data_IF_048585363674
#
_entry.id   IF_048585363674
#
_cell.length_a   1.000
_cell.length_b   1.000
_cell.length_c   1.000
_cell.angle_alpha   90.00
_cell.angle_beta   90.00
_cell.angle_gamma   90.00
#
_symmetry.space_group_name_H-M   'P 1'
#
loop_
_entity.id
_entity.type
_entity.pdbx_description
1 polymer ?
#
# COMPACT_ATOMS: atom_id res chain seq x y z
N UNK A 1 58.89 3.83 -26.68
CA UNK A 1 58.27 4.23 -25.17
C UNK A 1 57.00 4.36 -25.07
N UNK A 2 55.71 3.54 -25.78
CA UNK A 2 54.81 3.74 -25.42
C UNK A 2 54.48 4.02 -23.85
N UNK A 3 53.25 5.14 -23.36
CA UNK A 3 52.98 5.34 -22.30
C UNK A 3 52.34 4.24 -21.86
N UNK A 4 52.37 4.03 -19.85
CA UNK A 4 52.19 2.58 -19.14
C UNK A 4 51.09 3.06 -19.11
N UNK A 5 49.71 2.79 -19.31
CA UNK A 5 48.45 2.28 -18.57
C UNK A 5 48.48 2.15 -17.18
N UNK A 6 48.05 3.61 -16.66
CA UNK A 6 48.07 3.90 -14.95
C UNK A 6 46.40 2.77 -15.53
N UNK A 7 46.27 1.84 -14.28
CA UNK A 7 44.76 1.39 -14.12
C UNK A 7 43.76 1.94 -13.61
N UNK A 8 42.82 2.55 -13.90
CA UNK A 8 41.62 2.93 -13.77
C UNK A 8 41.41 2.76 -12.52
N UNK A 9 41.58 3.34 -11.28
CA UNK A 9 41.63 3.25 -9.91
C UNK A 9 40.68 4.53 -9.43
N UNK A 10 39.56 4.21 -9.76
CA UNK A 10 38.51 5.03 -9.34
C UNK A 10 36.41 4.29 -9.85
N UNK A 11 36.36 3.02 -9.85
CA UNK A 11 35.49 2.95 -9.99
C UNK A 11 34.36 2.54 -8.54
N UNK A 12 34.73 2.53 -7.57
CA UNK A 12 33.90 3.08 -6.28
C UNK A 12 33.81 3.89 -5.57
N UNK A 13 33.57 5.00 -6.04
CA UNK A 13 33.06 6.37 -5.37
C UNK A 13 32.21 6.37 -4.80
N UNK A 14 32.53 7.71 -3.54
CA UNK A 14 31.23 7.27 -2.43
C UNK A 14 30.22 7.44 -2.83
N UNK A 15 29.29 7.50 -3.77
CA UNK A 15 27.82 7.28 -4.43
C UNK A 15 27.85 6.09 -4.06
N UNK A 16 28.43 5.21 -4.75
CA UNK A 16 28.22 3.66 -5.01
C UNK A 16 28.22 3.21 -3.68
N UNK A 17 28.91 3.57 -2.74
CA UNK A 17 29.07 3.15 -1.22
C UNK A 17 27.92 3.88 -0.58
N UNK A 18 27.47 4.70 -0.72
CA UNK A 18 26.03 5.10 -0.50
C UNK A 18 24.73 4.45 -1.08
N UNK A 19 24.97 4.10 -1.98
CA UNK A 19 23.65 3.51 -2.79
C UNK A 19 24.07 2.12 -2.24
N UNK A 20 25.00 1.60 -1.85
CA UNK A 20 24.91 0.51 -1.56
C UNK A 20 24.75 -0.07 -0.04
N UNK A 21 24.72 1.25 0.59
CA UNK A 21 24.58 0.82 2.03
C UNK A 21 22.71 1.05 2.38
N UNK A 22 22.21 1.98 1.45
CA UNK A 22 21.25 2.35 1.67
C UNK A 22 20.41 0.96 0.92
N UNK A 23 20.53 0.38 -0.43
CA UNK A 23 20.30 -0.58 -1.05
C UNK A 23 20.06 -1.97 0.13
N UNK A 24 21.29 -2.29 1.14
CA UNK A 24 21.25 -3.28 2.16
C UNK A 24 20.35 -2.86 3.18
N UNK A 25 20.07 -2.00 3.43
CA UNK A 25 18.75 -1.61 4.41
C UNK A 25 17.69 -1.53 3.91
N UNK A 26 17.33 -1.58 2.42
CA UNK A 26 15.93 -1.24 2.04
C UNK A 26 15.99 -3.29 2.43
N UNK A 27 17.04 -4.14 1.40
CA UNK A 27 16.38 -5.34 2.00
C UNK A 27 16.44 -6.60 3.17
N UNK A 28 17.32 -5.51 4.18
CA UNK A 28 16.66 -5.74 5.61
C UNK A 28 15.69 -5.40 5.91
N UNK A 29 14.85 -4.10 5.77
CA UNK A 29 14.29 -3.94 6.09
C UNK A 29 13.07 -4.65 5.56
N UNK A 30 13.28 -4.65 4.45
CA UNK A 30 12.12 -6.03 3.46
C UNK A 30 11.68 -7.43 4.30
N UNK A 31 12.85 -8.06 4.55
CA UNK A 31 12.63 -9.31 5.44
C UNK A 31 12.13 -8.70 6.99
N UNK A 32 12.37 -7.88 7.23
CA UNK A 32 11.73 -7.61 8.81
C UNK A 32 10.12 -7.03 8.50
N UNK A 33 9.60 -6.53 7.28
CA UNK A 33 8.30 -6.56 6.87
C UNK A 33 7.76 -7.80 6.79
N UNK A 34 8.53 -8.88 6.80
CA UNK A 34 7.99 -10.16 6.49
C UNK A 34 7.22 -10.90 7.78
N UNK A 35 8.04 -10.35 8.70
CA UNK A 35 7.78 -10.73 10.38
C UNK A 35 6.91 -9.83 10.74
N UNK A 36 6.01 -9.25 10.05
CA UNK A 36 5.02 -8.15 10.57
C UNK A 36 5.07 -7.06 10.90
N UNK A 37 6.78 -6.45 10.57
CA UNK A 37 6.62 -4.65 11.31
C UNK A 37 6.38 -4.17 9.82
N UNK A 38 5.82 -2.71 10.05
CA UNK A 38 5.67 -1.24 8.89
C UNK A 38 7.20 -1.12 8.46
N UNK A 39 7.03 -0.53 7.11
CA UNK A 39 8.06 -0.32 6.30
C UNK A 39 9.22 0.77 7.60
N UNK A 40 8.42 1.79 8.17
CA UNK A 40 9.20 3.09 8.56
C UNK A 40 9.78 2.33 9.72
N UNK A 41 9.78 1.21 10.46
CA UNK A 41 10.22 0.72 11.78
C UNK A 41 10.88 -0.55 11.06
N UNK A 42 10.77 -0.80 10.47
CA UNK A 42 11.70 -1.77 9.61
C UNK A 42 12.98 -1.48 9.04
N UNK A 43 12.85 -0.03 8.33
CA UNK A 43 14.21 0.60 8.19
C UNK A 43 14.77 0.98 9.01
N UNK A 44 14.25 1.95 10.33
CA UNK A 44 15.68 2.22 11.82
C UNK A 44 16.10 0.84 11.98
N UNK A 45 14.92 -0.18 12.45
CA UNK A 45 16.12 -1.49 12.95
C UNK A 45 16.70 -1.89 11.71
N UNK A 46 16.48 -2.05 10.49
CA UNK A 46 17.62 -2.23 9.42
C UNK A 46 18.83 -1.04 9.56
N UNK A 47 18.79 0.23 9.70
CA UNK A 47 19.72 0.87 9.49
C UNK A 47 20.57 0.46 10.90
N UNK A 48 20.05 0.61 12.22
CA UNK A 48 21.15 0.29 13.16
C UNK A 48 21.65 -1.10 12.96
N UNK A 49 21.20 -2.16 12.11
CA UNK A 49 22.00 -3.24 12.39
C UNK A 49 22.92 -3.60 10.79
N UNK A 50 22.88 -2.77 10.19
CA UNK A 50 23.67 -2.63 9.00
C UNK A 50 24.44 -1.86 8.80
N UNK A 51 24.66 -0.57 9.00
CA UNK A 51 25.44 0.63 9.48
C UNK A 51 26.10 0.68 10.41
N UNK A 52 25.67 -0.70 11.44
CA UNK A 52 26.32 -0.21 13.29
C UNK A 52 26.68 1.10 13.59
N UNK A 53 25.78 1.91 13.34
CA UNK A 53 25.87 3.15 13.44
C UNK A 53 24.43 4.51 12.88
N UNK A 54 24.66 5.61 13.31
CA UNK A 54 23.98 6.31 13.69
C UNK A 54 23.88 6.84 11.62
N UNK A 55 22.58 6.38 10.84
CA UNK A 55 22.70 6.97 9.10
C UNK A 55 21.25 8.36 9.31
N UNK A 56 22.16 9.43 8.91
CA UNK A 56 21.06 10.56 8.22
C UNK A 56 20.42 10.08 7.85
N UNK A 57 18.59 10.56 7.86
CA UNK A 57 17.23 10.17 7.77
C UNK A 57 17.36 10.33 5.76
N UNK A 58 18.57 11.60 5.16
CA UNK A 58 18.66 11.50 3.75
C UNK A 58 19.23 10.89 3.15
N UNK A 59 19.53 9.35 3.94
CA UNK A 59 20.18 8.04 3.49
C UNK A 59 19.66 7.21 4.04
N UNK A 60 18.36 6.99 4.48
CA UNK A 60 17.65 5.83 4.85
C UNK A 60 16.75 5.67 3.49
N UNK A 61 16.72 4.40 3.25
CA UNK A 61 15.47 4.17 1.91
C UNK A 61 14.24 4.45 2.25
N UNK A 62 13.87 5.06 1.55
CA UNK A 62 12.39 5.50 2.18
C UNK A 62 11.13 4.39 1.17
N UNK A 63 9.81 4.51 2.03
CA UNK A 63 9.22 3.36 2.28
C UNK A 63 8.37 2.36 0.73
N UNK A 64 8.85 3.56 -0.29
CA UNK A 64 8.43 2.93 -1.36
C UNK A 64 9.83 1.97 -2.18
N UNK A 65 10.89 2.45 -1.66
CA UNK A 65 11.99 1.73 -1.83
C UNK A 65 12.16 0.21 -1.51
N UNK A 66 11.66 0.54 -0.12
CA UNK A 66 11.48 -1.16 0.66
C UNK A 66 10.14 -1.82 0.34
N UNK A 67 9.20 -1.45 -0.38
CA UNK A 67 8.41 -1.87 -0.72
C UNK A 67 8.36 -2.35 -1.83
N UNK A 68 9.09 -1.99 -2.87
CA UNK A 68 10.23 -2.92 -3.94
C UNK A 68 10.73 -3.69 -3.52
N UNK A 69 11.55 -3.31 -2.83
CA UNK A 69 12.42 -5.16 -2.36
C UNK A 69 11.25 -6.06 -1.99
N UNK A 70 10.21 -5.17 -1.36
CA UNK A 70 9.04 -6.71 -0.63
C UNK A 70 8.54 -7.28 -2.05
N UNK A 71 8.26 -6.78 -3.52
CA UNK A 71 8.16 -7.27 -4.06
C UNK A 71 8.54 -8.10 -4.98
N UNK A 72 10.03 -7.82 -5.02
CA UNK A 72 10.79 -8.26 -5.54
C UNK A 72 10.83 -9.36 -4.55
N UNK A 73 11.20 -9.55 -3.76
CA UNK A 73 11.24 -10.66 -2.99
C UNK A 73 9.50 -11.91 -3.06
N UNK A 74 8.76 -11.10 -3.27
CA UNK A 74 7.45 -12.41 -3.58
C UNK A 74 7.45 -12.43 -5.40
N UNK A 75 7.47 -11.86 -6.18
CA UNK A 75 7.81 -12.32 -7.36
C UNK A 75 9.70 -12.02 -7.99
N UNK A 76 10.27 -13.01 -7.50
CA UNK A 76 11.88 -13.53 -8.16
C UNK A 76 12.00 -13.39 -9.61
N UNK A 77 11.07 -14.21 -9.85
CA UNK A 77 10.78 -14.19 -11.40
C UNK A 77 10.44 -13.09 -12.45
N UNK A 78 10.13 -11.92 -11.50
CA UNK A 78 9.77 -10.93 -12.50
C UNK A 78 8.69 -10.75 -13.19
N UNK A 79 7.53 -11.80 -13.48
CA UNK A 79 6.23 -11.90 -13.63
C UNK A 79 5.62 -10.35 -13.49
N UNK A 80 5.36 -9.98 -12.51
CA UNK A 80 4.70 -8.87 -12.33
C UNK A 80 6.04 -7.50 -12.99
N UNK A 81 7.15 -7.70 -13.71
CA UNK A 81 7.48 -6.59 -14.33
C UNK A 81 6.70 -6.22 -15.62
N UNK A 82 6.12 -7.24 -16.12
CA UNK A 82 5.33 -6.94 -17.22
C UNK A 82 4.32 -5.97 -17.33
N UNK A 83 3.47 -5.97 -15.91
CA UNK A 83 2.53 -4.37 -15.07
C UNK A 83 2.95 -3.03 -15.29
N UNK A 84 4.06 -2.89 -16.12
CA UNK A 84 4.49 -1.47 -16.64
C UNK A 84 3.81 -1.06 -17.90
N UNK A 85 2.53 -0.53 -17.44
CA UNK A 85 1.07 -0.58 -18.26
C UNK A 85 0.68 0.72 -17.62
N UNK A 86 -0.34 0.84 -16.59
CA UNK A 86 -1.48 1.87 -16.21
C UNK A 86 -1.27 1.63 -14.67
N UNK A 87 -2.35 2.44 -14.40
CA UNK A 87 -2.40 3.10 -12.85
C UNK A 87 -2.94 1.66 -12.13
N UNK A 88 -3.55 0.67 -12.99
CA UNK A 88 -3.56 -0.22 -11.92
C UNK A 88 -3.14 -1.52 -11.65
N UNK A 89 -1.80 -1.30 -12.58
CA UNK A 89 -0.36 -2.64 -12.37
C UNK A 89 -0.02 -1.74 -11.22
N UNK A 90 -0.13 -0.18 -11.49
CA UNK A 90 0.90 0.34 -10.35
C UNK A 90 0.17 0.30 -8.52
N UNK A 91 -1.25 0.39 -9.05
CA UNK A 91 -1.84 0.16 -7.81
C UNK A 91 -1.70 -1.78 -7.11
N UNK A 92 -1.62 -2.34 -7.91
CA UNK A 92 -1.68 -3.95 -7.95
C UNK A 92 -0.40 -4.51 -7.05
N UNK A 93 0.60 -3.49 -7.50
CA UNK A 93 2.18 -3.67 -7.37
C UNK A 93 2.21 -2.86 -5.81
N UNK A 94 1.61 -1.94 -5.33
CA UNK A 94 1.46 -1.36 -4.16
C UNK A 94 0.78 -2.25 -3.24
N UNK A 95 -0.34 -2.92 -3.88
CA UNK A 95 -1.07 -3.35 -2.88
C UNK A 95 -0.90 -4.96 -2.44
N UNK A 96 0.33 -5.30 -3.20
CA UNK A 96 0.46 -6.78 -3.04
C UNK A 96 1.41 -7.30 -1.93
N UNK A 97 2.19 -6.10 -1.43
CA UNK A 97 2.49 -5.88 0.07
C UNK A 97 2.30 -5.99 1.02
N UNK A 98 0.93 -5.72 1.12
CA UNK A 98 -0.23 -5.68 2.24
C UNK A 98 -0.62 -7.88 2.46
N UNK A 99 -0.03 -8.27 1.61
CA UNK A 99 0.44 -9.79 1.71
C UNK A 99 1.41 -10.29 2.85
N UNK A 100 2.15 -9.98 2.39
CA UNK A 100 3.18 -9.51 4.50
C UNK A 100 2.92 -8.92 5.17
N UNK A 101 2.01 -8.11 5.75
CA UNK A 101 1.39 -7.42 6.89
C UNK A 101 0.30 -8.34 7.23
N UNK A 102 0.81 -8.77 8.55
CA UNK A 102 0.00 -9.55 9.51
C UNK A 102 -0.52 -8.94 10.57
N UNK A 103 -2.05 -8.68 10.86
CA UNK A 103 -2.81 -8.49 12.16
C UNK A 103 -2.92 -9.50 13.30
N UNK A 104 -3.54 -9.04 14.37
CA UNK A 104 -3.15 -9.78 15.52
C UNK A 104 -4.67 -11.09 14.92
N UNK A 105 -4.52 -12.79 15.09
CA UNK A 105 -5.17 -13.55 14.64
C UNK A 105 -6.86 -12.94 15.48
N UNK A 106 -7.03 -12.46 16.51
CA UNK A 106 -8.19 -12.14 17.50
C UNK A 106 -9.02 -11.27 17.02
N UNK A 107 -8.35 -10.47 15.86
CA UNK A 107 -9.22 -9.35 15.60
C UNK A 107 -9.42 -9.25 14.58
N UNK A 108 -8.21 -9.60 13.13
CA UNK A 108 -8.13 -10.25 11.84
C UNK A 108 -7.93 -12.04 11.62
N UNK A 109 -9.01 -12.60 11.63
CA UNK A 109 -8.73 -14.29 11.79
C UNK A 109 -9.03 -14.93 10.12
N UNK A 110 -9.06 -13.23 9.54
CA UNK A 110 -9.09 -13.52 7.85
C UNK A 110 -6.92 -13.78 7.28
N UNK A 111 -6.08 -13.30 8.19
CA UNK A 111 -4.67 -13.07 8.83
C UNK A 111 -4.02 -12.20 7.71
N UNK A 112 -3.56 -12.11 6.65
CA UNK A 112 -3.23 -10.81 6.02
C UNK A 112 -4.07 -9.58 5.65
N UNK A 113 -3.40 -8.53 5.78
CA UNK A 113 -4.77 -7.04 5.41
C UNK A 113 -4.78 -7.46 3.88
N UNK A 114 -3.73 -7.98 3.21
CA UNK A 114 -4.34 -8.03 1.14
C UNK A 114 -5.43 -9.12 1.66
N UNK A 115 -6.02 -9.88 2.15
CA UNK A 115 -6.89 -10.99 2.30
C UNK A 115 -7.84 -10.39 3.14
N UNK A 116 -7.98 -9.06 3.89
CA UNK A 116 -9.13 -8.23 4.29
C UNK A 116 -8.97 -7.28 3.08
N UNK A 117 -8.84 -6.32 2.62
CA UNK A 117 -8.70 -5.52 1.23
C UNK A 117 -9.80 -6.09 0.17
N UNK A 118 -8.86 -7.50 -0.04
CA UNK A 118 -9.98 -8.23 -1.14
C UNK A 118 -11.67 -8.40 -0.71
N UNK A 119 -11.42 -9.06 0.88
CA UNK A 119 -13.18 -9.12 1.17
C UNK A 119 -13.69 -7.43 1.57
N UNK A 120 -13.39 -6.93 1.70
CA UNK A 120 -14.08 -5.23 1.52
C UNK A 120 -14.45 -4.80 -0.14
N UNK A 121 -13.09 -5.03 -1.02
CA UNK A 121 -13.36 -5.07 -2.14
C UNK A 121 -14.51 -5.88 -2.62
N UNK A 122 -14.95 -6.90 -1.70
CA UNK A 122 -16.12 -7.98 -3.06
C UNK A 122 -17.14 -7.75 -2.42
N UNK A 123 -17.38 -7.03 -0.92
CA UNK A 123 -18.64 -7.23 -0.21
C UNK A 123 -18.65 -5.55 -0.97
N UNK A 124 -17.98 -4.32 -1.28
CA UNK A 124 -18.67 -3.35 -1.78
C UNK A 124 -19.06 -4.00 -3.23
N UNK A 125 -18.04 -4.46 -4.09
CA UNK A 125 -18.70 -5.42 -5.82
C UNK A 125 -20.04 -5.57 -5.68
N UNK A 126 -20.41 -6.15 -4.69
CA UNK A 126 -21.84 -6.90 -4.62
C UNK A 126 -22.97 -5.94 -4.01
N UNK A 127 -22.45 -4.31 -3.73
CA UNK A 127 -23.16 -3.23 -3.42
C UNK A 127 -23.19 -2.09 -4.81
N UNK A 128 -22.20 -2.02 -5.32
CA UNK A 128 -22.11 -1.11 -6.05
C UNK A 128 -20.99 -1.79 -7.07
N UNK A 129 -21.59 -2.36 -8.10
CA UNK A 129 -20.55 -3.15 -8.93
C UNK A 129 -20.02 -2.21 -10.05
N UNK A 130 -20.47 -0.67 -10.96
CA UNK A 130 -20.12 -0.17 -11.41
C UNK A 130 -19.37 1.09 -11.09
N UNK A 131 -18.84 1.22 -9.60
CA UNK A 131 -18.15 2.13 -9.04
C UNK A 131 -16.71 1.84 -9.16
N UNK A 132 -15.84 2.03 -10.09
CA UNK A 132 -14.90 2.06 -10.00
C UNK A 132 -13.86 2.99 -8.82
N UNK A 133 -14.38 3.90 -8.78
CA UNK A 133 -13.50 4.94 -7.69
C UNK A 133 -13.73 4.36 -6.49
N UNK A 134 -14.94 3.85 -5.76
CA UNK A 134 -15.55 3.23 -4.45
C UNK A 134 -14.58 1.65 -4.19
N UNK A 135 -14.85 1.03 -5.55
CA UNK A 135 -14.41 -0.17 -5.74
C UNK A 135 -12.25 -0.45 -5.36
N UNK A 136 -11.38 0.80 -5.89
CA UNK A 136 -10.68 0.79 -5.82
C UNK A 136 -10.27 2.04 -4.21
N UNK A 137 -10.80 2.34 -3.77
CA UNK A 137 -10.65 2.78 -2.49
C UNK A 137 -10.73 1.50 -1.23
N UNK A 138 -11.71 0.11 -1.63
CA UNK A 138 -11.94 -0.30 -0.97
C UNK A 138 -11.18 -1.63 -1.03
N UNK A 139 -10.10 -1.02 -2.32
CA UNK A 139 -8.74 -2.07 -2.30
C UNK A 139 -7.82 -1.40 -1.29
N UNK A 140 -7.48 -0.11 -1.38
CA UNK A 140 -6.46 0.95 -1.21
C UNK A 140 -6.45 1.09 0.65
N UNK A 141 -7.54 0.65 0.62
CA UNK A 141 -7.86 1.76 1.80
C UNK A 141 -6.73 1.45 3.34
N UNK A 142 -6.21 0.34 3.27
CA UNK A 142 -5.49 -0.11 4.54
C UNK A 142 -3.90 -0.03 4.04
N UNK A 143 -3.41 0.35 2.56
CA UNK A 143 -2.45 0.31 2.08
C UNK A 143 -1.25 0.90 3.14
N UNK A 144 -1.54 2.15 3.53
CA UNK A 144 -0.71 2.85 5.26
C UNK A 144 -0.04 1.95 6.31
N UNK A 145 -0.50 0.43 5.99
CA UNK A 145 -0.19 -0.60 7.10
C UNK A 145 0.70 -1.00 7.09
N UNK A 146 1.42 -1.30 5.73
CA UNK A 146 2.41 -1.56 5.54
C UNK A 146 3.77 -0.42 5.80
N UNK A 147 3.03 0.53 5.57
CA UNK A 147 4.04 1.93 5.50
C UNK A 147 4.69 2.41 6.80
N UNK A 148 3.56 3.11 7.55
CA UNK A 148 3.51 3.51 8.88
C UNK A 148 2.38 3.46 9.23
N UNK A 149 2.48 2.20 10.54
CA UNK A 149 1.15 1.90 11.03
C UNK A 149 0.85 3.04 12.37
N UNK A 150 1.29 3.85 12.56
CA UNK A 150 1.16 5.12 13.46
C UNK A 150 0.30 6.24 12.56
N UNK A 151 0.43 6.72 10.92
CA UNK A 151 -0.55 7.25 10.65
C UNK A 151 -0.72 6.71 9.10
N UNK A 152 -1.63 5.56 9.15
CA UNK A 152 -1.57 4.24 8.00
C UNK A 152 -2.17 5.47 6.84
N UNK A 153 -3.61 6.25 7.32
CA UNK A 153 -3.87 7.12 6.32
C UNK A 153 -3.10 7.46 5.42
N UNK A 154 -2.82 8.58 6.00
CA UNK A 154 -2.08 9.89 5.42
C UNK A 154 -0.55 9.16 4.99
N UNK A 155 -0.08 8.38 5.03
CA UNK A 155 1.36 7.36 4.34
C UNK A 155 0.74 6.45 3.54
N UNK A 156 -0.61 5.41 3.29
CA UNK A 156 -1.11 5.11 2.39
C UNK A 156 -1.33 6.11 1.16
N UNK A 157 -2.12 8.01 1.34
CA UNK A 157 -2.42 8.51 0.54
C UNK A 157 -1.19 8.81 0.11
N UNK A 158 -0.49 9.30 0.37
CA UNK A 158 1.07 9.48 0.12
C UNK A 158 1.79 8.90 -1.39
N UNK A 159 1.35 7.51 -0.65
CA UNK A 159 2.60 6.36 -1.08
C UNK A 159 1.68 6.65 -2.85
N UNK A 160 -0.09 6.90 -2.73
CA UNK A 160 -0.78 6.20 -3.78
C UNK A 160 -0.41 7.84 -4.99
N UNK A 161 -0.37 9.04 -4.44
CA UNK A 161 0.08 9.70 -5.12
C UNK A 161 -1.46 10.12 -5.76
N UNK A 162 -0.72 10.21 -7.30
CA UNK A 162 -1.55 10.83 -8.58
C UNK A 162 -2.17 9.28 -9.23
N UNK A 163 -2.03 8.32 -8.66
CA UNK A 163 -2.56 6.58 -8.90
C UNK A 163 -4.20 6.60 -9.36
N UNK A 164 -4.76 7.54 -8.10
CA UNK A 164 -5.82 7.71 -7.75
C UNK A 164 -6.67 8.74 -7.50
N UNK A 165 -7.79 8.97 -7.46
CA UNK A 165 -8.94 10.26 -7.96
C UNK A 165 -8.99 11.10 -6.86
N UNK A 166 -9.35 12.28 -6.67
CA UNK A 166 -9.74 13.28 -5.97
C UNK A 166 -10.87 12.18 -4.56
N UNK A 167 -12.18 11.64 -5.57
CA UNK A 167 -13.16 11.05 -4.86
C UNK A 167 -12.12 9.91 -4.02
N UNK A 168 -11.64 8.56 -4.87
CA UNK A 168 -11.16 7.87 -3.95
C UNK A 168 -10.44 8.27 -2.80
N UNK A 169 -9.45 9.44 -2.90
CA UNK A 169 -8.59 9.59 -1.93
C UNK A 169 -9.35 10.18 -0.63
N UNK A 170 -10.65 10.99 -1.29
CA UNK A 170 -11.55 11.22 -0.03
C UNK A 170 -11.97 10.33 0.54
N UNK A 171 -12.74 9.31 0.24
CA UNK A 171 -13.67 8.30 0.64
C UNK A 171 -12.05 7.67 1.57
N UNK A 172 -10.98 7.40 1.08
CA UNK A 172 -9.97 6.69 2.24
C UNK A 172 -9.86 7.65 3.19
N UNK A 173 -9.48 8.89 2.94
CA UNK A 173 -9.18 9.78 4.45
C UNK A 173 -10.45 10.05 5.03
N UNK A 174 -11.81 9.72 4.47
CA UNK A 174 -12.95 10.13 5.45
C UNK A 174 -13.34 8.28 5.84
N UNK A 175 -12.73 7.53 5.92
CA UNK A 175 -13.28 5.81 6.06
C UNK A 175 -13.16 6.23 7.79
N UNK A 176 -12.15 6.67 8.35
CA UNK A 176 -12.17 6.72 10.16
C UNK A 176 -13.23 7.41 10.62
N UNK A 177 -13.74 8.64 10.00
CA UNK A 177 -14.53 9.49 11.04
C UNK A 177 -15.61 8.17 10.25
N UNK A 178 -16.48 7.90 8.90
CA UNK A 178 -17.36 7.07 8.50
C UNK A 178 -17.49 5.98 9.82
N UNK A 179 -16.69 5.24 10.25
CA UNK A 179 -16.43 4.07 11.09
C UNK A 179 -16.81 4.47 12.30
N UNK A 180 -16.86 5.62 12.46
CA UNK A 180 -16.82 6.73 14.14
C UNK A 180 -18.36 6.86 13.80
N UNK A 181 -18.89 7.61 12.63
CA UNK A 181 -20.28 7.70 11.96
C UNK A 181 -21.14 6.75 12.75
N UNK A 182 -21.04 5.35 11.97
CA UNK A 182 -21.26 3.80 12.10
C UNK A 182 -21.74 4.04 14.09
N UNK A 183 -20.43 3.65 14.59
CA UNK A 183 -20.47 3.97 15.55
C UNK A 183 -21.07 4.47 16.68
N UNK A 184 -21.70 6.05 16.25
CA UNK A 184 -22.29 6.80 17.03
C UNK A 184 -21.31 7.71 17.68
N UNK A 185 -19.98 7.77 17.68
CA UNK A 185 -18.76 8.30 18.31
C UNK A 185 -18.37 9.88 17.73
N UNK A 186 -18.44 9.67 16.46
CA UNK A 186 -18.91 10.72 15.71
C UNK A 186 -18.96 11.98 16.22
N UNK A 187 -18.08 13.28 16.41
CA UNK A 187 -18.74 14.72 17.46
C UNK A 187 -19.85 15.20 16.53
N UNK A 188 -20.41 15.80 16.70
CA UNK A 188 -21.84 16.71 16.37
C UNK A 188 -21.14 17.26 15.07
N UNK A 189 -20.22 18.28 14.98
CA UNK A 189 -19.54 19.68 13.79
C UNK A 189 -18.91 18.12 12.71
N UNK A 190 -18.33 17.27 12.92
CA UNK A 190 -17.65 16.07 11.96
C UNK A 190 -18.77 15.24 11.53
N UNK A 191 -19.76 15.11 12.02
CA UNK A 191 -20.75 14.53 11.47
C UNK A 191 -21.73 15.14 10.39
N UNK A 192 -22.12 16.76 11.08
CA UNK A 192 -22.43 17.24 9.96
C UNK A 192 -21.95 17.83 8.34
N UNK A 193 -20.42 17.78 9.02
CA UNK A 193 -19.74 17.91 7.17
C UNK A 193 -19.53 16.48 6.38
N UNK A 194 -19.79 15.28 7.12
CA UNK A 194 -20.09 14.30 6.29
C UNK A 194 -20.62 13.94 5.97
N UNK A 195 -22.13 14.19 6.93
CA UNK A 195 -23.30 14.00 6.17
C UNK A 195 -24.22 14.84 4.57
N UNK A 196 -23.19 16.28 4.77
CA UNK A 196 -23.05 17.05 3.72
C UNK A 196 -22.33 16.65 2.52
N UNK A 197 -21.89 15.74 2.44
CA UNK A 197 -20.72 15.82 1.50
C UNK A 197 -21.65 14.63 0.77
N UNK A 198 -21.80 14.69 -1.04
CA UNK A 198 -22.26 14.21 -1.75
C UNK A 198 -22.03 12.65 -1.86
N UNK A 199 -20.40 11.90 -1.42
CA UNK A 199 -20.84 10.55 -1.44
C UNK A 199 -20.73 10.33 -0.46
N UNK A 200 -21.00 11.27 0.90
CA UNK A 200 -21.77 10.27 1.72
C UNK A 200 -22.08 8.53 2.27
N UNK A 201 -22.88 7.89 1.26
CA UNK A 201 -23.65 7.22 1.41
C UNK A 201 -22.65 5.80 0.73
N UNK A 202 -21.58 6.19 -0.10
CA UNK A 202 -20.41 5.56 -0.38
C UNK A 202 -19.19 5.43 0.74
N UNK A 203 -18.85 6.14 1.70
CA UNK A 203 -18.31 6.25 2.97
C UNK A 203 -18.88 5.95 3.58
N UNK A 204 -20.04 5.55 3.73
CA UNK A 204 -20.85 4.48 4.88
C UNK A 204 -20.58 2.93 4.41
N UNK A 205 -20.57 2.74 3.34
CA UNK A 205 -20.64 1.88 2.47
C UNK A 205 -19.61 1.21 2.92
N UNK A 206 -18.60 1.41 2.35
CA UNK A 206 -17.24 1.45 2.54
C UNK A 206 -16.79 0.60 3.72
N UNK A 207 -17.20 1.88 5.48
CA UNK A 207 -17.29 1.49 6.46
C UNK A 207 -17.59 0.40 6.81
N UNK A 208 -18.96 -0.15 6.71
CA UNK A 208 -19.67 -1.03 6.72
C UNK A 208 -18.70 -2.31 6.08
N UNK A 209 -18.65 -2.55 4.76
CA UNK A 209 -17.88 -3.23 3.77
C UNK A 209 -16.50 -4.07 4.98
N UNK A 210 -15.49 -2.59 5.56
CA UNK A 210 -14.33 -2.65 5.97
C UNK A 210 -14.70 -3.31 7.57
N UNK A 211 -16.33 -3.24 8.09
CA UNK A 211 -16.69 -3.64 9.49
C UNK A 211 -16.69 -5.23 9.23
N UNK A 212 -17.38 -5.81 8.24
CA UNK A 212 -18.00 -7.22 7.87
C UNK A 212 -16.73 -7.97 7.50
N UNK A 213 -15.94 -7.23 6.54
CA UNK A 213 -14.25 -8.05 5.71
C UNK A 213 -13.67 -8.77 6.79
N UNK A 214 -13.57 -9.34 8.06
CA UNK A 214 -13.42 -10.09 8.54
C UNK A 214 -13.83 -11.95 8.96
N UNK A 215 -13.99 -12.43 7.77
CA UNK A 215 -13.77 -14.22 7.46
C UNK A 215 -12.82 -14.97 7.21
N UNK A 216 -12.70 -15.62 7.81
CA UNK A 216 -11.70 -16.61 7.83
C UNK A 216 -12.11 -17.29 6.73
N UNK A 217 -11.16 -17.88 5.35
CA UNK A 217 -11.42 -18.49 4.08
C UNK A 217 -12.75 -17.98 3.06
N UNK A 218 -13.01 -16.61 3.73
CA UNK A 218 -13.88 -15.52 2.53
C UNK A 218 -13.54 -16.04 1.45
N UNK A 219 -14.14 -16.58 0.59
CA UNK A 219 -13.98 -16.86 -1.35
C UNK A 219 -14.20 -15.48 -2.35
N UNK A 220 -13.12 -14.31 -1.58
CA UNK A 220 -12.80 -13.09 -2.35
C UNK A 220 -12.00 -13.59 -3.25
N UNK A 221 -12.02 -12.28 -4.79
CA UNK A 221 -11.57 -12.53 -5.22
C UNK A 221 -9.72 -12.33 -5.15
N UNK A 222 -9.15 -12.60 -6.29
CA UNK A 222 -7.60 -12.74 -6.58
C UNK A 222 -7.17 -11.05 -6.94
N UNK A 223 -6.36 -11.13 -6.17
CA UNK A 223 -5.66 -9.65 -6.52
C UNK A 223 -6.22 -9.28 -7.85
N UNK A 224 -5.06 -10.11 -8.88
CA UNK A 224 -5.61 -9.61 -10.48
C UNK A 224 -6.96 -9.88 -10.74
N UNK A 225 -8.03 -10.49 -10.16
CA UNK A 225 -9.54 -10.30 -10.62
C UNK A 225 -9.68 -8.95 -10.08
N UNK A 226 -9.77 -8.73 -9.04
CA UNK A 226 -9.98 -7.39 -8.64
C UNK A 226 -9.40 -6.29 -9.19
N UNK A 227 -8.17 -6.20 -10.21
CA UNK A 227 -7.48 -5.22 -10.72
C UNK A 227 -7.90 -5.48 -12.18
N UNK A 228 -8.79 -6.75 -12.40
CA UNK A 228 -9.03 -6.80 -13.96
C UNK A 228 -10.55 -5.94 -14.06
N UNK A 229 -10.92 -6.42 -12.94
CA UNK A 229 -11.95 -5.80 -12.56
C UNK A 229 -12.52 -3.92 -12.55
N UNK A 230 -11.30 -3.58 -11.83
CA UNK A 230 -11.53 -2.38 -12.06
C UNK A 230 -10.93 -1.47 -13.61
N UNK A 231 -9.82 -1.83 -14.29
CA UNK A 231 -9.33 -1.70 -15.42
C UNK A 231 -10.77 -1.48 -16.74
N UNK A 232 -11.96 -2.95 -16.61
CA UNK A 232 -12.72 -3.57 -17.39
C UNK A 232 -13.99 -1.97 -17.20
N UNK A 233 -13.85 -1.26 -15.78
CA UNK A 233 -14.91 -0.55 -15.41
C UNK A 233 -14.13 0.88 -16.13
N UNK A 234 -12.81 1.03 -16.19
CA UNK A 234 -12.46 2.35 -16.63
C UNK A 234 -12.02 2.41 -18.27
N UNK A 235 -12.10 1.34 -18.47
CA UNK A 235 -12.62 1.12 -20.28
C UNK A 235 -13.98 1.43 -20.42
N UNK A 236 -15.12 0.80 -19.80
CA UNK A 236 -16.23 1.54 -19.99
C UNK A 236 -16.53 2.69 -20.17
N UNK A 237 -16.19 3.24 -19.10
CA UNK A 237 -16.13 4.82 -18.81
C UNK A 237 -15.85 5.71 -19.73
N UNK A 238 -14.50 5.40 -20.55
CA UNK A 238 -13.71 6.10 -21.00
C UNK A 238 -14.06 5.84 -22.72
N UNK A 239 -15.27 5.05 -22.91
CA UNK A 239 -15.62 5.06 -23.93
C UNK A 239 -16.96 5.46 -24.43
N UNK A 240 -17.65 5.97 -23.56
CA UNK A 240 -19.02 6.99 -23.56
C UNK A 240 -18.63 8.32 -23.81
#
# INVERSE_FOLDING_TARGET
MPPLDEPDHDANGPAQLRDRLRQRIAEDAARAMAGGSDARRAVFRAARRVARGWVPDDRLPDAAEVCDEVRRGLDPEGSLRHLVGDRFDAIAAAVAVLATVRQHPARCPEGAVLEHSLQVFDLVYQEQPFDEELLTAALVHDLGRAIDRANPVASGLEALGDLITPRTRWLVETLPAAREHGDQTLGHRARMRLEAHPDFLDALLLAEADRWAHQRGYPAPSLDEAVAILRALEDAAGAE
#
